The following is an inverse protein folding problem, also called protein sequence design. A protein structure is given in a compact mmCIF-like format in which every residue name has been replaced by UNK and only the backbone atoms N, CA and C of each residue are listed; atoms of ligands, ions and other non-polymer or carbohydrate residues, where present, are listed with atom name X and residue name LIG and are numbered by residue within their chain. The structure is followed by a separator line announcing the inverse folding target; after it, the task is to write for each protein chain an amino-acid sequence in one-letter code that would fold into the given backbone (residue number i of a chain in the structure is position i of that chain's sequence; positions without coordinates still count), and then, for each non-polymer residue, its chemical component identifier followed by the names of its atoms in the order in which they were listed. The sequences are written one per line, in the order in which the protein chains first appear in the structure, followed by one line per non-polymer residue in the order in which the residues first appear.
data_IF_436156067182
#
_entry.id   IF_436156067182
#
_cell.length_a   1.000
_cell.length_b   1.000
_cell.length_c   1.000
_cell.angle_alpha   90.00
_cell.angle_beta   90.00
_cell.angle_gamma   90.00
#
_symmetry.space_group_name_H-M   'P 1'
#
loop_
_entity.id
_entity.type
_entity.pdbx_description
1 polymer ?
#
# COMPACT_ATOMS: atom_id res chain seq x y z
N UNK A 1 14.63 -27.80 -3.09
CA UNK A 1 13.14 -28.51 -2.68
C UNK A 1 12.81 -28.16 -3.71
N UNK A 2 12.43 -29.48 -4.49
CA UNK A 2 11.71 -28.88 -6.08
C UNK A 2 9.89 -28.94 -5.87
N UNK A 3 9.77 -27.41 -6.27
CA UNK A 3 8.12 -27.61 -6.33
C UNK A 3 7.35 -28.15 -7.65
N UNK A 4 6.35 -28.76 -7.13
CA UNK A 4 5.68 -29.65 -8.26
C UNK A 4 5.37 -28.91 -9.08
N UNK A 5 5.07 -29.60 -10.38
CA UNK A 5 4.58 -28.64 -11.70
C UNK A 5 3.03 -28.35 -11.23
N UNK A 6 1.87 -29.12 -10.39
CA UNK A 6 1.05 -28.53 -9.96
C UNK A 6 0.86 -27.38 -9.33
N UNK A 7 1.81 -26.68 -8.12
CA UNK A 7 1.76 -25.83 -7.54
C UNK A 7 2.15 -24.58 -8.40
N UNK A 8 3.00 -25.06 -9.30
CA UNK A 8 3.68 -24.02 -10.53
C UNK A 8 2.10 -23.32 -11.15
N UNK A 9 2.09 -24.50 -11.76
CA UNK A 9 0.20 -24.18 -12.58
C UNK A 9 -0.79 -23.11 -11.66
N UNK A 10 -0.78 -23.19 -10.50
CA UNK A 10 -1.59 -22.81 -9.77
C UNK A 10 -0.84 -21.29 -9.11
N UNK A 11 -0.16 -20.74 -10.39
CA UNK A 11 0.39 -19.25 -10.07
C UNK A 11 -0.68 -18.37 -10.84
N UNK A 12 -0.82 -17.48 -9.41
CA UNK A 12 -1.88 -16.63 -9.68
C UNK A 12 -1.13 -15.26 -10.20
N UNK A 13 -1.47 -14.76 -11.77
CA UNK A 13 -0.73 -13.01 -11.85
C UNK A 13 -1.63 -12.39 -11.18
N UNK A 14 -1.58 -10.52 -11.20
CA UNK A 14 -2.53 -9.80 -10.57
C UNK A 14 -3.91 -9.63 -11.46
N UNK A 15 -3.50 -9.91 -12.93
CA UNK A 15 -4.50 -9.86 -13.55
C UNK A 15 -5.92 -11.13 -13.83
N UNK A 16 -5.20 -12.17 -13.26
CA UNK A 16 -5.78 -13.17 -13.26
C UNK A 16 -6.38 -13.21 -11.76
N UNK A 17 -5.97 -12.31 -10.59
CA UNK A 17 -6.31 -12.60 -8.84
C UNK A 17 -7.78 -12.19 -9.55
N UNK A 18 -8.66 -12.47 -8.72
CA UNK A 18 -10.17 -12.04 -8.54
C UNK A 18 -10.47 -10.71 -8.17
N UNK A 19 -11.62 -10.07 -8.32
CA UNK A 19 -11.99 -8.80 -7.80
C UNK A 19 -12.91 -9.50 -7.35
N UNK A 20 -13.19 -8.26 -6.27
CA UNK A 20 -13.50 -8.31 -5.16
C UNK A 20 -15.19 -8.17 -5.34
N UNK A 21 -15.72 -8.13 -6.53
CA UNK A 21 -17.04 -8.57 -6.76
C UNK A 21 -17.14 -9.61 -7.63
N UNK A 22 -16.15 -10.58 -7.21
CA UNK A 22 -16.01 -11.99 -7.89
C UNK A 22 -16.14 -13.13 -6.47
N UNK A 23 -17.34 -12.98 -5.92
CA UNK A 23 -17.65 -13.69 -4.84
C UNK A 23 -17.21 -14.97 -5.01
N UNK A 24 -17.05 -15.99 -6.23
CA UNK A 24 -17.00 -17.61 -6.59
C UNK A 24 -15.43 -17.24 -6.03
N UNK A 25 -14.46 -16.97 -6.64
CA UNK A 25 -13.21 -17.01 -7.38
C UNK A 25 -12.77 -16.49 -6.07
N UNK A 26 -12.98 -15.86 -5.29
CA UNK A 26 -12.17 -14.49 -4.00
C UNK A 26 -12.13 -15.79 -2.65
N UNK A 27 -12.60 -16.88 -2.79
CA UNK A 27 -12.33 -17.72 -1.68
C UNK A 27 -12.89 -17.23 0.19
N UNK A 28 -13.90 -16.72 0.14
CA UNK A 28 -14.36 -16.03 1.07
C UNK A 28 -15.76 -16.70 1.12
N UNK A 29 -15.74 -17.99 2.36
CA UNK A 29 -17.31 -18.55 1.70
C UNK A 29 -18.76 -18.04 2.93
N UNK A 30 -17.94 -16.34 3.65
CA UNK A 30 -19.24 -15.76 4.46
C UNK A 30 -19.30 -14.70 3.47
N UNK A 31 -20.89 -14.89 3.23
CA UNK A 31 -21.29 -13.52 2.02
C UNK A 31 -21.66 -12.41 3.15
N UNK A 32 -21.84 -12.58 4.48
CA UNK A 32 -21.99 -11.15 5.05
C UNK A 32 -19.97 -10.84 5.45
N UNK A 33 -19.39 -11.58 5.91
CA UNK A 33 -17.89 -10.75 6.05
C UNK A 33 -17.32 -10.47 4.71
N UNK A 34 -17.83 -10.80 3.23
CA UNK A 34 -17.33 -9.93 1.99
C UNK A 34 -17.84 -9.14 1.83
N UNK A 35 -19.29 -8.37 2.10
CA UNK A 35 -20.05 -7.18 2.21
C UNK A 35 -19.28 -6.33 3.30
N UNK A 36 -18.95 -6.95 4.37
CA UNK A 36 -18.25 -5.63 5.81
C UNK A 36 -16.91 -5.22 5.16
N UNK A 37 -16.19 -6.36 4.84
CA UNK A 37 -14.97 -5.73 4.48
C UNK A 37 -14.50 -6.44 3.17
N UNK A 38 -13.69 -5.06 2.28
CA UNK A 38 -12.49 -5.55 1.35
C UNK A 38 -11.80 -6.69 1.44
N UNK A 39 -11.94 -7.90 1.21
CA UNK A 39 -11.30 -8.83 1.49
C UNK A 39 -10.82 -10.04 0.60
N UNK A 40 -9.89 -10.63 0.18
CA UNK A 40 -9.91 -11.84 -0.81
C UNK A 40 -8.78 -12.62 -0.41
N UNK A 41 -8.95 -14.32 -0.53
CA UNK A 41 -7.89 -15.24 -0.08
C UNK A 41 -8.61 -16.31 -1.20
N UNK A 42 -7.81 -16.69 -2.24
CA UNK A 42 -8.54 -17.64 -3.48
C UNK A 42 -7.93 -18.54 -3.50
N UNK A 43 -6.69 -18.60 -2.58
CA UNK A 43 -5.91 -20.37 -2.11
C UNK A 43 -6.92 -20.48 -0.68
N UNK A 44 -8.13 -19.85 0.13
CA UNK A 44 -8.40 -20.10 0.93
C UNK A 44 -7.30 -21.01 2.04
N UNK A 45 -6.24 -19.97 1.99
CA UNK A 45 -5.44 -20.17 2.86
C UNK A 45 -5.21 -19.16 4.84
N UNK A 46 -6.10 -18.60 4.79
CA UNK A 46 -6.96 -17.73 5.85
C UNK A 46 -7.97 -18.28 6.77
N UNK A 47 -7.63 -18.59 7.71
CA UNK A 47 -9.16 -18.78 8.25
C UNK A 47 -10.02 -17.71 8.38
N UNK A 48 -11.35 -17.89 8.59
CA UNK A 48 -12.17 -17.15 9.01
C UNK A 48 -12.63 -16.52 10.02
N UNK A 49 -11.72 -16.77 11.14
CA UNK A 49 -11.76 -16.40 12.26
C UNK A 49 -10.51 -14.90 12.38
N UNK A 50 -9.71 -15.35 11.14
CA UNK A 50 -8.45 -14.66 11.23
C UNK A 50 -8.99 -12.63 10.12
N UNK A 51 -10.39 -13.29 9.54
CA UNK A 51 -11.09 -12.50 8.37
C UNK A 51 -11.66 -11.66 9.60
N UNK A 52 -12.11 -12.14 10.62
CA UNK A 52 -13.60 -11.53 11.32
C UNK A 52 -12.65 -10.86 12.63
N UNK A 53 -11.28 -11.01 12.83
CA UNK A 53 -10.58 -9.74 13.40
C UNK A 53 -10.36 -8.81 12.91
N UNK A 54 -10.26 -9.15 11.50
CA UNK A 54 -10.03 -7.83 10.55
C UNK A 54 -11.20 -6.79 10.86
N UNK A 55 -12.25 -7.57 10.49
CA UNK A 55 -13.72 -6.61 10.54
C UNK A 55 -13.70 -5.78 11.57
N UNK A 56 -13.73 -6.82 12.68
CA UNK A 56 -14.02 -6.34 14.23
C UNK A 56 -13.12 -4.79 14.41
N UNK A 57 -11.95 -5.29 13.55
CA UNK A 57 -10.95 -4.00 13.74
C UNK A 57 -11.22 -3.16 12.93
N UNK A 58 -11.96 -2.77 11.74
CA UNK A 58 -11.98 -1.96 10.74
C UNK A 58 -13.37 -1.21 11.20
N UNK A 59 -14.39 -2.11 11.75
CA UNK A 59 -15.26 -1.10 12.37
C UNK A 59 -15.10 -0.35 13.58
N UNK A 60 -14.24 -1.00 14.68
CA UNK A 60 -13.73 0.00 15.53
C UNK A 60 -13.23 1.46 14.89
N UNK A 61 -12.27 1.40 13.87
CA UNK A 61 -11.69 2.50 12.93
C UNK A 61 -12.99 3.34 12.59
N UNK A 62 -13.51 2.36 12.01
CA UNK A 62 -14.72 3.29 11.40
C UNK A 62 -15.68 3.81 12.23
N UNK A 63 -16.10 3.56 12.82
CA UNK A 63 -17.34 3.83 14.43
C UNK A 63 -16.25 4.99 14.65
N UNK A 64 -14.73 5.26 15.35
CA UNK A 64 -13.94 6.11 15.68
C UNK A 64 -14.11 7.31 15.13
N UNK A 65 -13.99 7.02 13.48
CA UNK A 65 -13.44 8.03 12.54
C UNK A 65 -14.57 8.42 11.48
N UNK A 66 -15.58 8.47 11.70
CA UNK A 66 -17.13 8.31 11.77
C UNK A 66 -17.48 9.91 11.21
N UNK A 67 -16.87 10.96 11.80
CA UNK A 67 -17.71 12.36 11.29
C UNK A 67 -15.89 12.95 11.22
N UNK A 68 -14.76 12.01 10.24
CA UNK A 68 -13.99 12.79 9.80
C UNK A 68 -13.47 12.39 8.15
N UNK A 69 -14.80 12.68 7.75
CA UNK A 69 -14.67 12.71 6.22
C UNK A 69 -13.42 13.02 5.07
N UNK A 70 -12.75 12.39 4.60
CA UNK A 70 -11.39 12.54 3.44
C UNK A 70 -11.83 13.25 2.16
N UNK A 71 -12.64 13.00 1.42
CA UNK A 71 -12.81 12.99 0.27
C UNK A 71 -14.20 14.11 -0.15
N UNK A 72 -14.76 14.68 0.69
CA UNK A 72 -16.23 15.43 0.96
C UNK A 72 -16.39 15.36 2.25
N UNK A 73 -17.90 16.22 2.43
CA UNK A 73 -18.97 16.17 3.40
C UNK A 73 -19.80 15.52 3.04
N UNK A 74 -20.16 15.00 1.62
CA UNK A 74 -21.25 14.48 1.48
C UNK A 74 -21.29 12.75 1.19
N UNK A 75 -20.21 12.29 1.47
CA UNK A 75 -20.01 10.70 1.43
C UNK A 75 -20.32 9.60 2.07
N UNK A 76 -21.16 8.77 1.61
CA UNK A 76 -21.52 7.37 2.44
C UNK A 76 -20.50 7.03 3.16
N UNK A 77 -21.10 6.86 4.31
CA UNK A 77 -20.15 5.89 5.62
C UNK A 77 -19.79 4.91 5.23
N UNK A 78 -18.23 4.05 5.51
CA UNK A 78 -17.49 5.42 5.82
C UNK A 78 -16.55 6.04 5.24
N UNK A 79 -16.24 7.27 5.13
CA UNK A 79 -16.10 8.17 4.37
C UNK A 79 -14.57 8.60 4.91
N UNK A 80 -14.14 7.74 5.32
CA UNK A 80 -12.19 7.90 5.59
C UNK A 80 -11.76 7.04 4.86
N UNK A 81 -10.25 7.01 5.27
CA UNK A 81 -9.58 5.89 4.68
C UNK A 81 -9.80 4.77 4.44
N UNK A 82 -9.84 3.78 3.34
CA UNK A 82 -10.60 2.53 2.95
C UNK A 82 -9.26 1.60 3.04
N UNK A 83 -9.59 0.36 3.40
CA UNK A 83 -8.68 -0.88 3.89
C UNK A 83 -8.85 -1.93 3.47
N UNK A 84 -8.07 -2.35 2.30
CA UNK A 84 -8.61 -4.05 1.42
C UNK A 84 -7.33 -4.43 1.80
N UNK A 85 -7.39 -6.18 1.90
CA UNK A 85 -6.95 -7.17 2.22
C UNK A 85 -6.64 -7.89 1.46
N UNK A 86 -5.77 -8.05 0.23
CA UNK A 86 -5.29 -9.52 -0.26
C UNK A 86 -4.42 -10.36 0.23
N UNK A 87 -4.75 -11.62 -0.06
CA UNK A 87 -4.37 -13.02 0.79
C UNK A 87 -3.55 -13.81 -0.44
N UNK A 88 -2.44 -14.28 -0.62
CA UNK A 88 -2.12 -15.36 -1.10
C UNK A 88 -0.74 -16.47 -0.61
N UNK A 89 -1.91 -17.27 -1.06
CA UNK A 89 -0.23 -18.72 0.15
C UNK A 89 0.83 -18.88 -0.55
N UNK A 90 1.34 -18.53 -1.90
CA UNK A 90 2.49 -18.37 -2.28
C UNK A 90 2.78 -17.61 -3.69
N UNK A 91 3.68 -16.34 -3.67
CA UNK A 91 3.98 -16.17 -5.13
C UNK A 91 4.79 -16.23 -5.27
N UNK A 92 4.72 -16.48 -7.24
CA UNK A 92 5.66 -17.08 -7.85
C UNK A 92 6.01 -15.88 -8.95
N UNK A 93 6.77 -15.00 -9.05
CA UNK A 93 7.42 -14.41 -10.23
C UNK A 93 7.54 -14.66 -11.11
N UNK A 94 6.24 -13.96 -11.84
CA UNK A 94 6.66 -14.52 -13.63
C UNK A 94 6.68 -13.33 -14.75
N UNK A 95 8.16 -13.28 -15.53
CA UNK A 95 8.24 -12.72 -16.46
C UNK A 95 7.13 -12.13 -17.13
N UNK A 96 7.34 -10.51 -17.26
CA UNK A 96 6.28 -10.04 -17.52
C UNK A 96 4.33 -10.00 -17.40
N UNK A 97 5.12 -10.65 -15.99
CA UNK A 97 3.60 -10.99 -15.18
C UNK A 97 3.04 -9.49 -14.28
N UNK A 98 3.83 -8.74 -14.20
CA UNK A 98 4.00 -7.24 -14.00
C UNK A 98 4.53 -6.49 -15.10
N UNK A 99 3.92 -5.37 -15.12
CA UNK A 99 4.21 -3.87 -16.25
C UNK A 99 3.74 -2.55 -15.18
N UNK A 100 4.54 -1.68 -15.68
CA UNK A 100 4.07 -0.26 -14.73
C UNK A 100 3.01 0.33 -16.14
N UNK A 101 2.59 -0.52 -17.49
CA UNK A 101 2.04 -0.44 -18.20
C UNK A 101 0.95 -1.41 -17.99
N UNK A 102 0.62 -2.03 -17.00
CA UNK A 102 -0.87 -2.04 -16.59
C UNK A 102 -1.52 -1.23 -15.32
N UNK A 103 -2.65 -1.52 -16.01
CA UNK A 103 -3.60 -0.65 -14.92
C UNK A 103 -4.32 -1.14 -14.72
N UNK A 104 -5.90 -0.82 -13.85
CA UNK A 104 -7.38 -1.03 -14.01
C UNK A 104 -7.80 -1.05 -15.56
N UNK A 105 -7.45 -0.48 -16.49
CA UNK A 105 -8.22 -0.46 -17.57
C UNK A 105 -7.37 -1.90 -18.81
N UNK A 106 -6.51 -2.51 -18.66
CA UNK A 106 -5.60 -2.83 -19.23
C UNK A 106 -5.02 -3.68 -18.08
N UNK A 107 -5.14 -5.00 -17.72
CA UNK A 107 -4.62 -6.49 -17.40
C UNK A 107 -4.13 -7.46 -18.24
N UNK A 108 -3.79 -7.82 -19.04
CA UNK A 108 -4.17 -8.68 -20.28
C UNK A 108 -3.96 -10.30 -19.10
N UNK A 109 -4.62 -10.91 -19.21
CA UNK A 109 -4.98 -12.36 -18.71
C UNK A 109 -4.77 -13.27 -19.35
N UNK A 110 -3.39 -13.41 -19.93
CA UNK A 110 -3.17 -14.29 -20.70
C UNK A 110 -2.68 -16.06 -20.57
N UNK A 111 -3.49 -16.97 -20.86
CA UNK A 111 -3.19 -18.62 -20.46
C UNK A 111 -1.06 -18.58 -20.80
N UNK A 112 -1.04 -17.86 -21.50
CA UNK A 112 0.37 -17.12 -22.52
C UNK A 112 1.38 -17.20 -21.29
N UNK A 113 1.14 -16.50 -20.19
CA UNK A 113 1.94 -16.08 -19.25
C UNK A 113 2.73 -17.72 -18.73
N UNK A 114 2.14 -18.13 -18.57
CA UNK A 114 1.58 -19.60 -17.76
C UNK A 114 2.40 -20.57 -18.91
N UNK A 115 2.06 -20.84 -20.15
CA UNK A 115 2.41 -21.54 -20.98
C UNK A 115 4.72 -21.33 -21.44
N UNK A 116 4.78 -20.31 -21.26
CA UNK A 116 6.23 -19.94 -21.74
C UNK A 116 7.27 -19.87 -21.18
N UNK A 117 7.29 -20.19 -19.79
CA UNK A 117 8.32 -20.41 -18.93
C UNK A 117 8.24 -21.46 -18.45
N UNK A 118 8.57 -23.09 -19.56
CA UNK A 118 9.08 -24.38 -19.30
C UNK A 118 10.23 -24.25 -18.52
N UNK A 119 11.10 -23.15 -19.21
CA UNK A 119 12.58 -23.11 -18.31
C UNK A 119 12.36 -22.02 -17.00
N UNK A 120 11.73 -22.52 -15.97
CA UNK A 120 11.48 -22.30 -14.49
C UNK A 120 12.30 -22.06 -14.23
N UNK A 121 14.14 -22.18 -14.52
CA UNK A 121 15.50 -21.72 -13.35
C UNK A 121 15.40 -20.34 -13.54
N UNK A 122 14.60 -19.32 -13.24
CA UNK A 122 14.80 -18.21 -12.19
C UNK A 122 15.47 -18.59 -10.84
N UNK A 123 16.64 -19.26 -11.53
CA UNK A 123 17.79 -19.09 -10.15
C UNK A 123 18.71 -17.68 -9.92
N UNK A 124 17.96 -17.12 -10.55
CA UNK A 124 18.43 -15.31 -10.17
C UNK A 124 17.60 -14.22 -10.10
N UNK A 125 15.81 -14.41 -9.31
CA UNK A 125 15.59 -13.23 -9.07
C UNK A 125 16.23 -12.83 -7.67
N UNK A 126 16.84 -11.60 -7.83
CA UNK A 126 17.47 -10.50 -6.65
C UNK A 126 16.21 -10.74 -5.63
N UNK A 127 16.83 -10.25 -4.25
CA UNK A 127 15.29 -9.78 -3.20
C UNK A 127 14.91 -8.13 -3.86
N UNK A 128 15.86 -7.25 -5.07
CA UNK A 128 15.02 -6.37 -5.47
C UNK A 128 13.63 -6.46 -6.37
N UNK A 129 14.44 -7.51 -7.34
CA UNK A 129 13.39 -7.89 -7.95
C UNK A 129 11.98 -8.85 -7.46
N UNK A 130 12.19 -9.43 -6.70
CA UNK A 130 10.84 -10.19 -6.08
C UNK A 130 9.77 -8.59 -5.00
N UNK A 131 11.12 -7.61 -4.42
CA UNK A 131 10.05 -6.54 -4.14
C UNK A 131 9.65 -6.39 -5.18
N UNK A 132 10.02 -5.49 -5.79
CA UNK A 132 9.34 -4.86 -7.29
C UNK A 132 8.34 -5.28 -7.77
N UNK A 133 8.57 -6.83 -7.92
CA UNK A 133 7.26 -7.63 -8.56
C UNK A 133 6.28 -7.99 -7.57
N UNK A 134 6.41 -7.60 -6.29
CA UNK A 134 5.25 -7.80 -5.34
C UNK A 134 4.51 -6.54 -5.38
N UNK A 135 5.56 -5.41 -4.95
CA UNK A 135 4.85 -3.96 -5.18
C UNK A 135 3.87 -3.72 -6.48
N UNK A 136 4.43 -3.92 -7.27
CA UNK A 136 3.46 -3.57 -8.36
C UNK A 136 2.31 -4.68 -8.71
N UNK A 137 2.26 -5.89 -8.25
CA UNK A 137 1.19 -6.88 -7.84
C UNK A 137 0.12 -5.83 -7.11
N UNK A 138 0.86 -5.77 -5.67
CA UNK A 138 -0.16 -4.90 -5.02
C UNK A 138 -0.70 -3.13 -5.74
N UNK A 139 0.02 -2.91 -6.35
CA UNK A 139 -0.29 -1.69 -6.83
C UNK A 139 -1.72 -1.95 -8.20
N UNK A 140 -1.54 -2.81 -8.84
CA UNK A 140 -2.23 -3.72 -9.83
C UNK A 140 -3.63 -4.06 -9.05
N UNK A 141 -3.67 -4.69 -7.83
CA UNK A 141 -4.64 -5.18 -7.36
C UNK A 141 -5.52 -4.03 -6.78
N UNK A 142 -4.80 -2.90 -6.07
CA UNK A 142 -5.46 -1.44 -5.75
C UNK A 142 -6.21 -0.82 -6.86
N UNK A 143 -5.41 -0.62 -7.80
CA UNK A 143 -6.01 -0.24 -9.18
C UNK A 143 -7.48 -0.72 -9.32
N UNK A 144 -7.24 -2.00 -9.41
CA UNK A 144 -8.01 -3.19 -10.28
C UNK A 144 -9.20 -3.05 -9.03
N UNK A 145 -9.65 -3.35 -7.60
CA UNK A 145 -10.46 -3.26 -6.72
C UNK A 145 -11.27 -2.07 -6.63
N UNK A 146 -10.80 -0.81 -7.01
CA UNK A 146 -11.42 0.35 -6.97
C UNK A 146 -12.27 0.46 -5.34
N UNK A 147 -11.56 0.27 -4.43
CA UNK A 147 -11.43 0.76 -2.74
C UNK A 147 -12.06 2.15 -2.93
N UNK A 148 -11.27 2.74 -3.47
CA UNK A 148 -11.57 4.19 -3.04
C UNK A 148 -12.70 5.00 -3.92
N UNK A 149 -12.66 6.57 -3.61
CA UNK A 149 -13.34 7.19 -4.85
C UNK A 149 -12.00 8.55 -4.90
N UNK A 150 -11.35 8.92 -3.99
CA UNK A 150 -10.16 9.70 -4.52
C UNK A 150 -9.26 9.10 -4.10
N UNK A 151 -8.70 8.73 -3.76
CA UNK A 151 -7.70 8.20 -4.06
C UNK A 151 -7.39 7.41 -2.31
N UNK A 152 -8.46 7.72 -1.44
CA UNK A 152 -8.03 7.21 -0.02
C UNK A 152 -8.17 5.80 0.52
N UNK A 153 -7.64 4.63 -0.61
CA UNK A 153 -7.85 3.49 -0.72
C UNK A 153 -6.29 3.09 -0.49
N UNK A 154 -6.13 1.93 0.41
CA UNK A 154 -5.19 1.43 1.31
C UNK A 154 -4.98 -0.17 0.92
N UNK A 155 -4.02 -0.71 0.47
CA UNK A 155 -4.11 -2.08 -0.09
C UNK A 155 -3.03 -2.91 0.89
N UNK A 156 -3.82 -4.16 1.70
CA UNK A 156 -2.62 -4.76 2.28
C UNK A 156 -2.50 -6.12 1.11
N UNK A 157 -1.23 -6.34 0.46
CA UNK A 157 -1.39 -7.75 -0.20
C UNK A 157 -0.41 -8.31 0.42
N UNK A 158 -1.03 -9.65 0.97
CA UNK A 158 0.20 -10.59 2.28
C UNK A 158 0.35 -12.02 1.78
N UNK A 159 1.51 -12.37 1.73
CA UNK A 159 1.69 -13.59 0.94
C UNK A 159 1.95 -14.57 2.54
N UNK A 160 1.35 -15.81 2.67
CA UNK A 160 1.54 -16.16 3.55
C UNK A 160 2.84 -17.32 3.65
N UNK A 161 3.60 -17.41 2.46
CA UNK A 161 5.01 -18.46 2.18
C UNK A 161 5.55 -17.17 1.30
N UNK A 162 6.57 -16.54 2.64
CA UNK A 162 7.40 -15.69 2.19
C UNK A 162 8.86 -16.45 1.49
N UNK A 163 8.58 -15.92 0.22
CA UNK A 163 10.08 -16.01 -0.83
C UNK A 163 11.22 -16.14 0.10
N UNK A 164 12.13 -17.17 0.08
CA UNK A 164 13.35 -17.01 0.80
C UNK A 164 14.39 -15.92 0.32
N UNK A 165 14.19 -15.39 -0.50
CA UNK A 165 14.83 -14.09 -1.02
C UNK A 165 14.68 -12.86 -0.01
N UNK A 166 13.39 -13.05 0.48
CA UNK A 166 12.83 -11.63 1.28
C UNK A 166 13.48 -12.19 2.61
N UNK A 167 13.54 -13.08 3.17
CA UNK A 167 14.43 -13.66 4.65
C UNK A 167 15.33 -12.76 4.77
N UNK A 168 15.69 -12.20 5.97
CA UNK A 168 17.06 -11.82 6.56
C UNK A 168 18.18 -13.05 6.15
N UNK A 169 19.40 -12.71 6.47
CA UNK A 169 20.76 -13.66 6.54
C UNK A 169 20.86 -14.04 7.97
N UNK A 170 20.29 -13.31 9.07
CA UNK A 170 20.30 -13.35 10.40
C UNK A 170 19.33 -14.52 10.78
N UNK A 171 18.36 -14.58 10.17
CA UNK A 171 17.31 -15.72 10.55
C UNK A 171 17.54 -16.89 10.46
N UNK A 172 19.02 -17.39 9.27
CA UNK A 172 19.22 -18.83 8.95
C UNK A 172 20.00 -19.75 10.17
N UNK A 173 19.89 -19.32 11.52
CA UNK A 173 20.51 -20.33 12.75
C UNK A 173 19.65 -21.30 12.79
N UNK A 174 17.91 -20.71 13.23
CA UNK A 174 17.32 -21.91 13.18
C UNK A 174 16.56 -22.83 12.61
N UNK A 175 17.80 -23.16 11.82
CA UNK A 175 17.21 -23.79 10.14
C UNK A 175 18.28 -24.95 10.28
N UNK A 176 18.56 -25.79 11.24
CA UNK A 176 19.35 -26.89 11.90
C UNK A 176 18.00 -27.63 12.47
N UNK A 177 16.74 -27.74 12.25
CA UNK A 177 15.78 -28.15 12.80
C UNK A 177 14.58 -28.48 11.55
N UNK A 178 14.95 -28.97 10.55
CA UNK A 178 14.51 -29.61 9.29
C UNK A 178 13.14 -28.66 8.77
N UNK A 179 12.99 -28.04 9.59
CA UNK A 179 11.34 -27.21 8.87
C UNK A 179 11.67 -26.11 9.13
N UNK A 180 11.51 -25.66 7.36
CA UNK A 180 11.49 -23.88 6.99
C UNK A 180 10.25 -23.36 7.82
N UNK A 181 10.25 -22.79 8.71
CA UNK A 181 9.04 -22.47 9.01
C UNK A 181 8.79 -20.98 8.32
N UNK A 182 8.00 -21.10 7.43
CA UNK A 182 7.66 -20.24 6.29
C UNK A 182 6.74 -19.16 7.05
N UNK A 183 6.97 -17.81 7.05
CA UNK A 183 6.73 -16.38 7.44
C UNK A 183 6.03 -15.91 6.38
N UNK A 184 4.68 -14.95 6.66
CA UNK A 184 3.63 -14.40 5.87
C UNK A 184 4.89 -12.93 5.79
N UNK A 185 4.62 -12.43 4.50
CA UNK A 185 4.89 -11.55 4.45
C UNK A 185 3.86 -10.36 3.78
N UNK A 186 4.22 -8.79 3.74
CA UNK A 186 3.64 -7.87 3.55
C UNK A 186 3.90 -6.83 2.90
N UNK A 187 3.32 -7.01 1.32
CA UNK A 187 3.41 -5.98 0.33
C UNK A 187 1.75 -4.89 0.67
N UNK A 188 2.51 -3.41 0.40
CA UNK A 188 1.17 -2.28 0.61
C UNK A 188 0.87 -1.11 -0.34
N UNK A 189 0.48 -0.88 -0.99
CA UNK A 189 0.01 0.25 -2.03
C UNK A 189 -1.29 1.10 -1.36
N UNK A 190 -1.00 2.62 -1.36
CA UNK A 190 -1.69 3.73 -1.22
C UNK A 190 -1.78 4.10 -2.57
N UNK A 191 -3.34 4.31 -2.55
CA UNK A 191 -4.12 5.71 -3.65
C UNK A 191 -3.19 7.02 -3.34
N UNK A 192 -3.77 7.96 -4.52
CA UNK A 192 -2.60 9.45 -4.47
C UNK A 192 -3.12 10.10 -3.21
N UNK A 193 -5.02 10.42 -2.63
CA UNK A 193 -4.69 11.18 -1.27
C UNK A 193 -4.03 10.51 -0.03
N UNK A 194 -3.72 9.21 -0.11
CA UNK A 194 -2.89 8.95 1.14
C UNK A 194 -1.95 9.36 0.50
N UNK A 195 -0.74 8.85 -0.60
CA UNK A 195 0.39 9.75 -0.91
C UNK A 195 0.59 10.77 -0.02
N UNK A 196 -0.37 11.58 -0.61
CA UNK A 196 0.00 13.34 -0.60
C UNK A 196 -0.02 13.50 1.08
N UNK A 197 -0.94 12.47 1.73
CA UNK A 197 -1.09 13.01 3.28
C UNK A 197 -0.07 12.60 3.94
N UNK A 198 0.72 11.64 3.01
CA UNK A 198 2.21 11.05 4.46
C UNK A 198 3.09 12.19 3.43
N UNK A 199 2.71 12.60 2.39
CA UNK A 199 4.61 13.18 1.84
C UNK A 199 3.38 14.56 1.13
N UNK A 200 3.26 15.79 2.14
CA UNK A 200 2.75 17.17 1.53
C UNK A 200 3.76 17.78 0.89
N UNK A 201 5.17 17.49 0.69
CA UNK A 201 6.15 18.38 -0.12
C UNK A 201 6.22 18.24 -1.21
N UNK A 202 6.21 16.79 -1.75
CA UNK A 202 5.57 16.14 -3.10
C UNK A 202 5.07 17.16 -4.46
N UNK A 203 3.79 17.70 -3.65
CA UNK A 203 3.33 18.29 -4.89
C UNK A 203 3.35 19.66 -5.42
N UNK A 204 4.55 20.52 -5.41
CA UNK A 204 5.41 21.49 -5.67
C UNK A 204 5.42 21.29 -7.21
N UNK A 205 4.82 21.84 -8.27
CA UNK A 205 5.29 21.34 -9.32
C UNK A 205 6.29 22.00 -9.78
N UNK A 206 7.59 21.09 -9.72
CA UNK A 206 8.97 21.51 -10.23
C UNK A 206 8.82 22.51 -11.71
N UNK A 207 8.52 23.88 -11.58
CA UNK A 207 9.21 24.93 -13.06
C UNK A 207 10.63 25.03 -11.64
N UNK A 208 11.94 24.94 -12.77
CA UNK A 208 13.38 24.98 -12.58
C UNK A 208 13.83 24.45 -11.92
N UNK A 209 14.50 23.54 -13.02
CA UNK A 209 15.99 23.08 -13.34
C UNK A 209 17.22 23.10 -11.96
N UNK A 210 16.70 22.52 -11.33
CA UNK A 210 17.92 21.73 -10.66
C UNK A 210 17.61 19.90 -9.49
N UNK A 211 17.30 19.59 -10.80
CA UNK A 211 17.11 17.99 -10.37
C UNK A 211 18.85 17.71 -10.50
N UNK A 212 19.41 17.62 -9.44
CA UNK A 212 20.38 16.82 -9.26
C UNK A 212 21.18 16.90 -7.94
N UNK A 213 20.53 16.36 -6.94
CA UNK A 213 20.94 16.24 -5.40
C UNK A 213 20.15 16.00 -4.39
N UNK A 214 19.25 16.48 -3.71
CA UNK A 214 18.00 16.56 -3.14
C UNK A 214 17.16 15.08 -3.16
N UNK A 215 17.39 13.94 -3.34
CA UNK A 215 16.70 12.47 -3.14
C UNK A 215 17.45 11.73 -2.14
N UNK A 216 17.88 12.55 -0.76
CA UNK A 216 18.59 12.26 0.63
C UNK A 216 17.72 11.62 1.04
N UNK A 217 17.56 10.20 1.03
CA UNK A 217 16.58 9.06 2.13
C UNK A 217 15.39 9.85 2.94
N UNK A 218 14.45 10.73 1.69
CA UNK A 218 12.75 10.41 2.55
C UNK A 218 12.65 8.96 2.72
N UNK A 219 11.94 8.35 3.86
CA UNK A 219 11.56 7.05 4.10
C UNK A 219 10.01 7.30 4.39
N UNK A 220 9.25 6.53 3.41
CA UNK A 220 8.05 6.57 3.13
C UNK A 220 7.61 5.85 4.60
N UNK A 221 7.06 6.51 5.42
CA UNK A 221 6.89 6.33 6.88
C UNK A 221 5.40 5.23 7.04
N UNK A 222 4.55 4.95 6.40
CA UNK A 222 3.65 3.98 6.05
C UNK A 222 4.73 2.44 5.39
N UNK A 223 5.55 2.55 4.58
CA UNK A 223 6.58 1.76 4.27
C UNK A 223 7.15 1.33 5.44
N UNK A 224 8.04 2.42 6.64
CA UNK A 224 8.57 1.76 7.70
C UNK A 224 7.79 1.45 8.96
N UNK A 225 6.19 1.46 9.06
CA UNK A 225 5.32 0.34 9.41
C UNK A 225 5.15 -1.03 8.76
N UNK A 226 4.86 -0.96 7.66
CA UNK A 226 4.86 -2.55 6.89
C UNK A 226 6.50 -3.02 7.05
N UNK A 227 7.56 -2.45 7.18
CA UNK A 227 8.78 -3.40 7.21
C UNK A 227 9.25 -4.06 8.52
N UNK A 228 8.29 -2.93 9.47
CA UNK A 228 8.75 -3.32 10.54
C UNK A 228 7.60 -4.68 10.95
N UNK A 229 6.16 -4.59 10.94
CA UNK A 229 5.48 -5.77 10.78
C UNK A 229 6.01 -6.79 9.87
N UNK A 230 6.68 -6.71 8.77
CA UNK A 230 7.57 -8.12 8.67
C UNK A 230 8.72 -8.37 9.42
N UNK A 231 9.27 -7.69 9.86
CA UNK A 231 10.14 -8.10 11.05
C UNK A 231 9.44 -9.06 11.97
N UNK A 232 8.03 -8.27 12.76
CA UNK A 232 7.39 -9.26 13.33
C UNK A 232 7.09 -10.26 12.94
N UNK A 233 6.47 -10.72 11.59
CA UNK A 233 6.61 -11.83 11.37
C UNK A 233 7.74 -12.63 11.46
N UNK A 234 9.28 -12.44 11.19
CA UNK A 234 10.20 -12.90 11.48
C UNK A 234 10.60 -13.34 12.62
N UNK A 235 9.96 -12.57 14.08
CA UNK A 235 9.80 -12.97 15.25
C UNK A 235 8.65 -13.88 15.51
N UNK A 236 8.07 -14.42 14.92
CA UNK A 236 7.15 -15.54 14.90
C UNK A 236 5.96 -14.58 15.82
N UNK A 237 5.59 -13.48 15.27
CA UNK A 237 4.10 -12.61 15.42
C UNK A 237 3.19 -13.37 14.77
N UNK A 238 1.81 -14.04 14.93
CA UNK A 238 0.76 -14.30 14.31
C UNK A 238 0.11 -13.21 13.56
N UNK A 239 -0.01 -13.65 12.36
CA UNK A 239 -1.20 -12.61 11.19
C UNK A 239 -2.35 -11.75 12.35
N UNK A 240 -2.98 -12.46 12.99
CA UNK A 240 -4.04 -11.70 13.84
C UNK A 240 -2.67 -10.64 14.45
N UNK A 241 -1.80 -10.74 15.56
CA UNK A 241 -1.04 -9.55 15.88
C UNK A 241 -0.62 -8.81 14.96
N UNK A 242 -0.41 -9.14 14.20
CA UNK A 242 0.56 -8.22 13.29
C UNK A 242 -0.34 -7.29 12.21
N UNK A 243 -1.69 -8.02 12.17
CA UNK A 243 -2.41 -6.76 11.30
C UNK A 243 -3.03 -6.54 12.16
N UNK A 244 -3.71 -6.56 13.26
CA UNK A 244 -4.26 -5.62 14.06
C UNK A 244 -2.87 -4.35 14.69
N UNK A 245 -1.81 -4.74 14.58
CA UNK A 245 -0.73 -3.33 14.77
C UNK A 245 -1.20 -2.69 13.81
N UNK A 246 -0.42 -3.26 12.66
CA UNK A 246 -0.32 -2.46 11.16
C UNK A 246 -2.13 -1.69 11.46
N UNK A 247 -2.99 -2.02 11.46
CA UNK A 247 -3.89 -1.58 11.39
C UNK A 247 -4.28 -0.09 12.48
N UNK A 248 -3.76 -0.49 13.56
CA UNK A 248 -3.34 0.44 15.00
C UNK A 248 -2.60 1.89 13.81
N UNK A 249 -1.35 1.29 13.45
CA UNK A 249 0.09 2.04 13.70
C UNK A 249 -0.51 3.08 12.49
N UNK A 250 -1.11 2.38 11.33
CA UNK A 250 -1.97 3.46 9.74
C UNK A 250 -2.89 4.12 10.52
N UNK A 251 -3.34 3.70 11.40
CA UNK A 251 -4.97 4.67 11.67
C UNK A 251 -4.64 5.89 12.45
N UNK A 252 -3.35 5.73 13.19
CA UNK A 252 -2.69 6.66 14.23
C UNK A 252 -1.87 7.90 13.22
N UNK A 253 -1.28 6.96 12.23
CA UNK A 253 -0.09 7.81 11.06
C UNK A 253 -1.18 8.99 10.27
N UNK A 254 -2.11 7.95 9.91
CA UNK A 254 -3.02 8.79 9.00
C UNK A 254 -4.28 9.78 9.92
N UNK A 255 -4.39 9.72 11.19
CA UNK A 255 -4.91 10.52 11.90
C UNK A 255 -4.21 11.62 12.39
N UNK A 256 -2.70 11.98 12.06
CA UNK A 256 -1.96 12.85 12.20
C UNK A 256 -2.45 13.83 11.63
N UNK A 257 -3.24 15.31 12.12
CA UNK A 257 -3.51 16.44 11.01
C UNK A 257 -2.05 17.08 10.83
N UNK A 258 -1.07 16.85 9.89
CA UNK A 258 -0.25 17.47 9.55
C UNK A 258 -0.76 18.98 9.55
N UNK A 259 -0.52 19.77 10.52
CA UNK A 259 -0.68 21.57 9.97
C UNK A 259 0.86 21.94 9.24
N UNK A 260 0.00 22.00 7.83
CA UNK A 260 1.06 22.75 7.29
C UNK A 260 0.75 23.70 7.81
N UNK A 261 2.79 24.33 7.50
CA UNK A 261 2.80 25.52 8.08
C UNK A 261 1.77 25.92 6.87
N UNK A 262 0.78 27.36 7.21
CA UNK A 262 -0.24 28.22 6.53
C UNK A 262 1.01 28.91 6.41
N UNK A 263 1.94 28.77 5.26
CA UNK A 263 2.05 30.25 4.67
C UNK A 263 0.63 31.31 4.28
N UNK A 264 0.23 31.92 5.44
CA UNK A 264 -0.09 32.99 5.78
C UNK A 264 1.04 33.68 4.59
N UNK A 265 0.68 34.35 3.05
CA UNK A 265 1.31 35.05 2.58
C UNK A 265 1.65 36.19 3.84
N UNK A 266 2.29 35.98 4.56
CA UNK A 266 3.02 37.29 5.49
C UNK A 266 3.71 38.19 4.64
N UNK A 267 3.34 39.00 3.58
CA UNK A 267 4.32 40.47 3.09
C UNK A 267 5.24 40.41 4.34
N UNK A 268 6.58 40.36 4.53
CA UNK A 268 7.11 40.35 5.05
C UNK A 268 7.46 41.91 5.46
N UNK A 269 7.55 42.09 6.65
CA UNK A 269 7.23 43.17 7.70
C UNK A 269 8.37 44.08 6.85
N UNK A 270 9.34 44.22 6.19
CA UNK A 270 10.48 45.31 5.21
C UNK A 270 9.40 45.66 4.20
N UNK A 271 8.19 44.42 3.52
CA UNK A 271 8.02 45.04 2.38
C UNK A 271 6.73 46.10 2.63
N UNK A 272 5.90 45.60 3.68
CA UNK A 272 5.18 46.49 4.45
C UNK A 272 5.75 48.00 4.45
N UNK A 273 6.80 48.21 5.10
CA UNK A 273 7.25 49.53 5.70
C UNK A 273 7.88 49.84 4.10
N UNK A 274 8.33 49.01 2.99
CA UNK A 274 8.37 50.08 1.86
C UNK A 274 7.21 50.74 1.24
N UNK A 275 6.33 50.03 1.17
CA UNK A 275 4.78 50.15 0.71
C UNK A 275 4.28 51.52 1.52
N UNK A 276 4.42 51.76 2.52
CA UNK A 276 4.14 53.06 3.67
C UNK A 276 4.53 54.19 3.38
N UNK A 277 6.16 53.73 2.56
CA UNK A 277 7.56 55.07 2.67
C UNK A 277 7.02 55.70 1.41
N UNK A 278 6.52 54.36 0.11
CA UNK A 278 6.11 55.16 -0.70
C UNK A 278 5.37 55.72 -0.92
N UNK A 279 4.13 55.50 -0.18
CA UNK A 279 2.76 55.99 -0.43
C UNK A 279 2.80 57.42 0.19
N UNK A 280 3.64 57.47 1.53
CA UNK A 280 3.90 59.10 2.48
C UNK A 280 4.44 59.89 1.05
N UNK A 281 5.76 59.36 0.10
CA UNK A 281 6.69 60.00 -0.03
C UNK A 281 6.01 60.56 -1.50
N UNK A 282 4.75 59.87 -2.30
CA UNK A 282 3.92 60.21 -3.25
C UNK A 282 2.92 61.14 -2.84
N UNK A 283 2.68 61.20 -1.22
CA UNK A 283 1.74 61.99 -1.01
C UNK A 283 2.21 63.13 -1.02
N UNK A 284 3.30 63.39 -0.34
CA UNK A 284 4.43 64.71 -0.28
C UNK A 284 4.76 65.24 -1.31
N UNK A 285 5.02 64.84 -2.94
CA UNK A 285 4.84 65.10 -3.97
C UNK A 285 3.56 65.93 -4.36
N UNK A 286 2.42 65.63 -4.26
CA UNK A 286 1.45 66.15 -4.12
C UNK A 286 1.11 67.20 -3.88
N UNK A 287 1.62 68.01 -2.35
CA UNK A 287 1.79 68.94 -2.12
C UNK A 287 2.32 69.96 -2.47
N UNK A 288 3.59 69.35 -2.87
CA UNK A 288 5.09 70.28 -3.53
C UNK A 288 4.62 71.13 -4.78
#
# INVERSE_FOLDING_TARGET
MAISNAERLSSITPCAYPLLSDTIHCGIDDVNLQKSVPVCDPDKAISMSEIEVIKNKLERIYNRKNNSCICGSDQVKPCWFRFGFAFLRRMFPVESGVSDLYSREFCPTNKTLLSYTKSYTLMGSTRETIINYGKNFARLLRERWLLGKCGEDILFFILLKRPNQLMRRNTLPYLTTGTIQQTPYIFASYGSLVRERIDPFNTMPINDLSINQQQQHYSDPLQEIVEAENVNFENGYSLKVVTENLLDRFEEKLSQEYSLPHTRSHIPNWAITVFITCALLCLLMTLG
#
